data_IF_566829926126
#
_entry.id   IF_566829926126
#
_cell.length_a   1.000
_cell.length_b   1.000
_cell.length_c   1.000
_cell.angle_alpha   90.00
_cell.angle_beta   90.00
_cell.angle_gamma   90.00
#
_symmetry.space_group_name_H-M   'P 1'
#
loop_
_entity.id
_entity.type
_entity.pdbx_description
1 polymer ?
#
# COMPACT_ATOMS: atom_id res chain seq x y z
N UNK A 1 21.30 72.52 27.21
CA UNK A 1 20.52 71.27 27.25
C UNK A 1 19.21 70.94 26.84
N UNK A 2 18.73 70.48 25.77
CA UNK A 2 17.36 70.71 25.15
C UNK A 2 16.75 69.22 25.89
N UNK A 3 15.55 69.75 26.55
CA UNK A 3 15.42 68.35 27.41
C UNK A 3 14.28 67.62 26.33
N UNK A 4 14.34 66.12 26.10
CA UNK A 4 13.82 65.39 25.29
C UNK A 4 12.38 65.07 25.84
N UNK A 5 11.34 65.78 25.61
CA UNK A 5 10.18 65.52 26.13
C UNK A 5 9.71 64.20 25.62
N UNK A 6 9.57 63.25 26.23
CA UNK A 6 9.18 62.31 26.01
C UNK A 6 7.31 61.78 25.50
N UNK A 7 7.52 61.54 24.52
CA UNK A 7 5.93 61.47 23.42
C UNK A 7 5.22 59.79 23.89
N UNK A 8 4.82 59.53 24.90
CA UNK A 8 3.93 58.64 24.78
C UNK A 8 3.38 57.83 23.70
N UNK A 9 3.92 56.73 23.01
CA UNK A 9 2.91 55.38 22.33
C UNK A 9 1.65 54.96 22.26
N UNK A 10 0.60 55.79 22.12
CA UNK A 10 -0.45 55.51 22.05
C UNK A 10 -0.97 53.73 22.04
N UNK A 11 -1.40 53.19 23.21
CA UNK A 11 -1.56 51.90 23.86
C UNK A 11 -2.11 51.19 22.29
N UNK A 12 -1.10 50.29 21.73
CA UNK A 12 -2.33 49.02 21.25
C UNK A 12 -2.88 48.32 21.67
N UNK A 13 -3.96 47.78 21.07
CA UNK A 13 -4.31 47.01 21.41
C UNK A 13 -4.07 45.51 21.14
N UNK A 14 -4.26 44.29 22.55
CA UNK A 14 -3.58 43.04 22.22
C UNK A 14 -3.29 42.04 21.54
N UNK A 15 -2.56 41.64 20.71
CA UNK A 15 -2.39 40.88 19.66
C UNK A 15 -3.35 39.98 19.89
N UNK A 16 -4.47 39.61 18.74
CA UNK A 16 -5.16 38.66 18.88
C UNK A 16 -4.60 37.53 19.00
N UNK A 17 -5.14 36.75 20.42
CA UNK A 17 -4.55 35.00 20.92
C UNK A 17 -4.73 34.20 19.41
N UNK A 18 -3.28 34.38 18.67
CA UNK A 18 -2.74 32.87 17.71
C UNK A 18 -2.81 32.01 18.50
N UNK A 19 -3.26 31.09 19.50
CA UNK A 19 -3.10 30.01 19.89
C UNK A 19 -4.71 29.77 20.58
N UNK A 20 -4.38 28.37 20.42
CA UNK A 20 -5.87 27.68 21.02
C UNK A 20 -6.64 27.29 20.27
N UNK A 21 -7.47 26.44 20.77
CA UNK A 21 -9.07 25.95 19.54
C UNK A 21 -9.67 26.84 19.19
N UNK A 22 -10.18 27.85 19.15
CA UNK A 22 -10.94 29.06 18.26
C UNK A 22 -10.10 29.16 17.52
N UNK A 23 -8.67 29.87 17.73
CA UNK A 23 -7.90 30.15 16.64
C UNK A 23 -7.53 29.27 15.58
N UNK A 24 -7.22 27.87 16.03
CA UNK A 24 -7.12 27.22 14.75
C UNK A 24 -8.18 27.10 13.96
N UNK A 25 -9.16 26.33 14.48
CA UNK A 25 -10.46 26.30 13.98
C UNK A 25 -10.70 27.76 12.82
N UNK A 26 -10.93 29.13 13.45
CA UNK A 26 -10.82 29.90 12.68
C UNK A 26 -10.36 30.17 11.03
N UNK A 27 -8.59 29.62 11.52
CA UNK A 27 -7.76 29.79 11.03
C UNK A 27 -7.10 28.54 9.32
N UNK A 28 -7.81 27.68 9.88
CA UNK A 28 -8.13 26.56 9.48
C UNK A 28 -9.45 25.92 8.30
N UNK A 29 -10.18 26.23 9.30
CA UNK A 29 -11.56 26.40 8.34
C UNK A 29 -12.48 27.26 8.09
N UNK A 30 -12.34 29.12 8.79
CA UNK A 30 -12.90 29.99 8.06
C UNK A 30 -12.11 31.51 8.15
N UNK A 31 -10.82 31.29 7.30
CA UNK A 31 -9.94 31.92 6.91
C UNK A 31 -10.75 33.02 6.11
N UNK A 32 -11.55 32.33 5.42
CA UNK A 32 -12.24 33.18 4.15
C UNK A 32 -13.83 32.83 4.02
N UNK A 33 -14.28 33.33 3.10
CA UNK A 33 -15.43 33.61 2.90
C UNK A 33 -16.32 32.36 2.10
N UNK A 34 -15.14 31.77 1.02
CA UNK A 34 -15.17 29.99 0.20
C UNK A 34 -14.82 29.26 1.30
N UNK A 35 -13.97 29.51 1.82
CA UNK A 35 -13.36 28.17 2.77
C UNK A 35 -14.55 27.89 4.14
N UNK A 36 -14.98 29.49 4.72
CA UNK A 36 -16.23 28.94 5.50
C UNK A 36 -17.39 28.98 5.05
N UNK A 37 -17.85 28.92 4.03
CA UNK A 37 -18.55 28.38 2.92
C UNK A 37 -18.60 26.68 2.77
N UNK A 38 -17.79 26.69 2.19
CA UNK A 38 -17.12 25.05 2.15
C UNK A 38 -17.25 24.38 3.54
N UNK A 39 -16.89 24.96 4.56
CA UNK A 39 -16.71 24.22 5.76
C UNK A 39 -17.89 23.95 6.33
N UNK A 40 -19.02 24.97 5.90
CA UNK A 40 -20.67 24.66 6.58
C UNK A 40 -21.03 24.04 5.49
N UNK A 41 -21.40 23.75 4.26
CA UNK A 41 -21.83 23.02 3.41
C UNK A 41 -21.32 21.73 3.60
N UNK A 42 -20.14 21.02 3.77
CA UNK A 42 -19.56 19.87 4.35
C UNK A 42 -20.23 19.38 5.59
N UNK A 43 -20.31 20.62 6.61
CA UNK A 43 -20.48 20.03 7.70
C UNK A 43 -22.17 19.73 7.40
N UNK A 44 -23.12 20.50 7.04
CA UNK A 44 -24.47 20.45 6.75
C UNK A 44 -24.65 18.80 6.13
N UNK A 45 -23.61 18.42 4.58
CA UNK A 45 -23.89 17.62 4.51
C UNK A 45 -23.27 16.12 5.30
N UNK A 46 -22.35 15.62 5.89
CA UNK A 46 -21.87 15.30 6.65
C UNK A 46 -23.68 14.96 7.65
N UNK A 47 -24.18 16.05 8.52
CA UNK A 47 -25.02 15.72 9.34
C UNK A 47 -26.13 15.32 8.35
N UNK A 48 -26.37 15.38 7.15
CA UNK A 48 -27.53 14.69 6.16
C UNK A 48 -27.45 13.48 6.13
N UNK A 49 -25.92 13.35 6.04
CA UNK A 49 -25.61 12.05 5.39
C UNK A 49 -25.21 10.85 6.51
N UNK A 50 -24.80 11.30 7.56
CA UNK A 50 -24.08 10.48 8.00
C UNK A 50 -25.01 9.87 9.39
N UNK A 51 -25.62 10.47 10.10
CA UNK A 51 -26.86 10.02 10.69
C UNK A 51 -27.95 9.18 10.36
N UNK A 52 -28.45 8.91 8.71
CA UNK A 52 -29.05 8.03 8.60
C UNK A 52 -28.60 6.83 7.74
N UNK A 53 -26.90 6.71 7.65
CA UNK A 53 -26.31 6.34 7.01
C UNK A 53 -25.56 5.19 8.04
N UNK A 54 -25.39 5.77 9.41
CA UNK A 54 -25.22 5.57 10.92
C UNK A 54 -26.58 4.29 11.23
N UNK A 55 -27.59 5.04 11.17
CA UNK A 55 -28.63 4.28 11.62
C UNK A 55 -28.91 3.02 10.60
N UNK A 56 -29.00 3.14 9.24
CA UNK A 56 -28.84 2.22 8.58
C UNK A 56 -27.37 1.07 8.92
N UNK A 57 -26.91 1.29 8.86
CA UNK A 57 -25.52 -0.09 9.22
C UNK A 57 -25.50 -0.16 10.42
N UNK A 58 -26.04 0.40 11.48
CA UNK A 58 -25.14 -0.09 12.87
C UNK A 58 -26.65 -0.45 13.58
N UNK A 59 -28.10 0.79 13.61
CA UNK A 59 -28.77 0.87 14.52
C UNK A 59 -30.14 -0.17 14.02
N UNK A 60 -30.44 0.05 13.14
CA UNK A 60 -31.65 -0.97 12.41
C UNK A 60 -30.76 -2.29 11.39
N UNK A 61 -29.15 -2.59 11.90
CA UNK A 61 -28.25 -3.65 11.23
C UNK A 61 -29.06 -5.15 11.61
N UNK A 62 -28.98 -5.80 10.78
CA UNK A 62 -29.38 -7.30 11.43
C UNK A 62 -27.52 -7.92 11.05
N UNK A 63 -27.40 -8.19 12.47
CA UNK A 63 -25.86 -8.89 13.02
C UNK A 63 -26.18 -10.19 13.09
N UNK A 64 -27.08 -11.27 13.59
CA UNK A 64 -27.53 -12.82 12.96
C UNK A 64 -27.12 -13.47 11.69
N UNK A 65 -26.51 -14.66 11.87
CA UNK A 65 -26.49 -15.39 10.06
C UNK A 65 -27.45 -15.72 9.84
N UNK A 66 -28.52 -14.45 9.81
CA UNK A 66 -30.18 -15.41 9.26
C UNK A 66 -30.44 -15.00 7.44
N UNK A 67 -30.04 -14.96 6.79
CA UNK A 67 -30.84 -14.45 5.67
C UNK A 67 -32.09 -14.36 5.51
N UNK A 68 -33.48 -15.08 6.43
CA UNK A 68 -34.58 -14.31 6.02
C UNK A 68 -34.69 -12.76 6.75
N UNK A 69 -34.30 -12.94 8.02
CA UNK A 69 -33.94 -11.68 8.91
C UNK A 69 -33.05 -10.74 8.03
N UNK A 70 -32.57 -10.83 7.14
CA UNK A 70 -32.05 -9.96 6.55
C UNK A 70 -32.75 -9.63 4.98
N UNK A 71 -33.04 -10.14 4.41
CA UNK A 71 -34.11 -9.86 3.35
C UNK A 71 -35.17 -9.39 3.87
N UNK A 72 -35.48 -9.27 5.15
CA UNK A 72 -36.73 -8.32 5.93
C UNK A 72 -36.40 -7.16 5.99
N UNK A 73 -34.82 -6.82 6.25
CA UNK A 73 -34.34 -5.43 6.57
C UNK A 73 -33.91 -4.85 5.41
N UNK A 74 -33.97 -5.23 3.77
CA UNK A 74 -33.38 -4.80 3.02
C UNK A 74 -33.49 -3.62 3.15
N UNK A 75 -34.75 -2.82 3.38
CA UNK A 75 -35.05 -1.32 2.71
C UNK A 75 -34.59 -0.53 4.09
N UNK A 76 -34.19 -1.05 5.23
CA UNK A 76 -34.47 -0.75 6.96
C UNK A 76 -32.59 -0.74 7.88
N UNK A 77 -32.01 -1.77 6.73
CA UNK A 77 -30.95 -2.12 8.03
C UNK A 77 -29.78 -2.59 7.02
N UNK A 78 -28.38 -2.56 7.33
CA UNK A 78 -27.39 -3.42 6.50
C UNK A 78 -27.51 -5.11 7.27
N UNK A 79 -27.02 -5.92 6.42
CA UNK A 79 -27.40 -7.18 6.78
C UNK A 79 -25.42 -7.34 7.02
N UNK A 80 -25.14 -7.26 8.02
CA UNK A 80 -23.76 -7.72 8.76
C UNK A 80 -23.92 -9.28 9.22
N UNK A 81 -25.06 -10.54 8.83
CA UNK A 81 -24.79 -11.54 8.84
C UNK A 81 -24.18 -12.48 8.23
N UNK A 82 -24.05 -11.91 6.67
CA UNK A 82 -23.03 -12.45 5.97
C UNK A 82 -21.78 -11.99 6.42
N UNK A 83 -21.43 -11.37 7.20
CA UNK A 83 -20.21 -11.08 7.94
C UNK A 83 -19.78 -12.20 8.93
N UNK A 84 -20.59 -12.86 9.57
CA UNK A 84 -20.91 -13.03 11.14
C UNK A 84 -20.70 -14.83 10.27
N UNK A 85 -21.57 -14.99 9.20
CA UNK A 85 -21.40 -16.61 8.55
C UNK A 85 -20.25 -16.64 7.93
N UNK A 86 -19.40 -15.80 6.97
CA UNK A 86 -18.64 -15.99 6.25
C UNK A 86 -17.57 -15.26 6.95
N UNK A 87 -17.00 -14.74 8.05
CA UNK A 87 -16.34 -14.27 8.73
C UNK A 87 -15.24 -15.02 8.39
N UNK A 88 -15.50 -16.23 8.86
CA UNK A 88 -13.84 -17.25 8.85
C UNK A 88 -13.64 -17.40 7.15
N UNK A 89 -14.37 -17.45 6.41
CA UNK A 89 -14.09 -17.46 5.07
C UNK A 89 -13.35 -16.46 4.17
N UNK A 90 -13.67 -15.47 4.74
CA UNK A 90 -13.34 -14.06 4.28
C UNK A 90 -11.36 -13.81 5.15
N UNK A 91 -11.57 -14.45 6.66
CA UNK A 91 -10.09 -14.55 7.04
C UNK A 91 -9.36 -15.93 6.91
N UNK A 92 -9.50 -17.35 6.42
CA UNK A 92 -8.71 -18.05 6.33
C UNK A 92 -9.08 -18.75 5.47
N UNK A 93 -10.06 -18.23 4.43
CA UNK A 93 -10.62 -18.84 3.30
C UNK A 93 -10.98 -20.03 3.28
N UNK A 94 -10.22 -21.39 2.87
CA UNK A 94 -10.72 -22.98 2.40
C UNK A 94 -9.05 -23.49 3.43
N UNK A 95 -8.31 -22.99 4.32
CA UNK A 95 -7.83 -23.43 5.35
C UNK A 95 -8.44 -24.15 6.20
N UNK A 96 -7.92 -25.71 6.54
CA UNK A 96 -8.23 -26.15 7.75
C UNK A 96 -8.92 -25.75 8.96
N UNK A 97 -10.00 -26.06 9.41
CA UNK A 97 -10.06 -25.65 10.86
C UNK A 97 -9.14 -25.56 12.02
N UNK A 98 -8.82 -26.63 12.08
CA UNK A 98 -7.93 -27.26 12.85
C UNK A 98 -6.87 -26.33 13.01
N UNK A 99 -6.67 -26.72 11.61
CA UNK A 99 -5.09 -25.87 11.79
C UNK A 99 -4.98 -23.94 11.34
N UNK A 100 -6.26 -23.43 11.57
CA UNK A 100 -6.66 -21.96 11.37
C UNK A 100 -5.42 -21.10 12.24
N UNK A 101 -5.13 -21.63 13.47
CA UNK A 101 -3.90 -21.18 14.45
C UNK A 101 -2.36 -20.73 13.46
N UNK A 102 -2.26 -21.19 12.87
CA UNK A 102 -0.75 -21.03 11.15
C UNK A 102 -1.05 -20.16 11.03
N UNK A 103 -1.79 -20.17 9.89
CA UNK A 103 -2.14 -18.59 8.79
C UNK A 103 -2.10 -17.28 10.53
N UNK A 104 -3.05 -17.22 11.13
CA UNK A 104 -3.51 -16.09 11.97
C UNK A 104 -1.74 -15.65 12.72
N UNK A 105 -1.13 -17.01 13.08
CA UNK A 105 0.43 -16.25 14.18
C UNK A 105 1.32 -16.35 12.79
N UNK A 106 1.27 -16.58 11.38
CA UNK A 106 2.12 -16.14 10.65
C UNK A 106 1.67 -14.47 9.88
N UNK A 107 -0.13 -14.09 10.30
CA UNK A 107 0.05 -12.85 10.00
C UNK A 107 0.07 -11.58 11.38
N UNK A 108 0.19 -12.40 12.18
CA UNK A 108 0.32 -11.87 13.62
C UNK A 108 1.98 -11.25 13.36
N UNK A 109 2.94 -12.36 13.08
CA UNK A 109 4.57 -12.28 13.26
C UNK A 109 4.71 -11.41 11.67
N UNK A 110 3.71 -11.42 10.22
CA UNK A 110 4.08 -10.52 9.45
C UNK A 110 4.11 -9.07 9.81
N UNK A 111 2.57 -8.67 10.20
CA UNK A 111 2.41 -7.21 10.75
C UNK A 111 2.53 -6.91 11.92
N UNK A 112 3.58 -7.74 12.97
CA UNK A 112 4.65 -6.96 13.92
C UNK A 112 6.44 -6.43 13.44
N UNK A 113 6.13 -7.23 12.46
CA UNK A 113 7.47 -7.02 11.14
C UNK A 113 7.27 -6.35 10.58
N UNK A 114 6.00 -5.78 9.93
CA UNK A 114 5.70 -4.32 9.47
C UNK A 114 5.65 -3.30 10.60
N UNK A 115 5.21 -3.37 11.40
CA UNK A 115 4.89 -2.25 12.16
C UNK A 115 6.78 -1.85 12.90
N UNK A 116 7.21 -2.79 13.07
CA UNK A 116 8.55 -2.47 13.30
C UNK A 116 9.66 -2.08 12.27
N UNK A 117 9.20 -2.72 11.05
CA UNK A 117 10.11 -1.31 9.80
C UNK A 117 9.15 -0.12 9.72
N UNK A 118 8.13 0.10 10.41
CA UNK A 118 7.50 1.47 10.10
C UNK A 118 8.68 2.37 11.14
N UNK A 119 8.80 1.59 12.38
CA UNK A 119 9.38 2.14 13.41
C UNK A 119 11.00 2.50 13.00
N UNK A 120 11.33 4.00 13.34
CA UNK A 120 12.93 4.43 13.41
C UNK A 120 13.70 3.46 14.22
N UNK A 121 13.51 3.13 15.31
CA UNK A 121 14.77 2.92 16.17
C UNK A 121 15.21 1.09 15.47
N UNK A 122 14.20 0.56 14.80
CA UNK A 122 14.45 -0.92 14.11
C UNK A 122 15.23 -0.54 12.96
N UNK A 123 15.58 0.56 12.59
CA UNK A 123 16.52 0.67 11.04
C UNK A 123 17.63 0.67 11.05
N UNK A 124 18.27 -0.80 11.21
CA UNK A 124 19.26 -1.71 11.19
C UNK A 124 19.53 -2.26 10.35
N UNK A 125 20.94 -2.73 9.90
CA UNK A 125 21.00 -3.74 8.63
C UNK A 125 20.29 -5.05 8.92
N UNK A 126 20.11 -5.34 10.03
CA UNK A 126 19.55 -7.02 10.63
C UNK A 126 18.22 -6.87 10.24
N UNK A 127 17.59 -5.57 9.88
CA UNK A 127 16.42 -5.53 9.29
C UNK A 127 15.80 -6.61 8.23
N UNK A 128 16.78 -6.53 7.10
CA UNK A 128 16.60 -6.92 5.93
C UNK A 128 16.62 -8.98 5.90
N UNK A 129 17.60 -9.15 6.74
CA UNK A 129 17.56 -10.77 6.70
C UNK A 129 16.48 -11.20 7.52
N UNK A 130 16.33 -10.24 8.32
CA UNK A 130 15.18 -10.61 9.48
C UNK A 130 13.60 -10.59 8.20
N UNK A 131 13.35 -10.16 7.54
CA UNK A 131 12.60 -10.44 6.61
C UNK A 131 12.50 -11.57 5.69
N UNK A 132 13.79 -11.31 5.29
CA UNK A 132 13.71 -12.86 4.69
C UNK A 132 13.31 -14.33 5.70
N UNK A 133 13.76 -14.35 6.76
CA UNK A 133 13.94 -15.29 8.10
C UNK A 133 12.27 -15.37 8.27
N UNK A 134 11.73 -13.86 8.27
CA UNK A 134 9.94 -14.02 8.63
C UNK A 134 9.30 -14.74 7.82
N UNK A 135 9.40 -13.87 6.20
CA UNK A 135 9.03 -14.39 5.13
C UNK A 135 9.00 -16.38 5.05
N UNK A 136 10.12 -16.95 5.23
CA UNK A 136 10.12 -18.44 5.43
C UNK A 136 9.80 -18.78 6.74
N UNK A 137 9.62 -18.23 7.43
CA UNK A 137 8.55 -18.86 8.81
C UNK A 137 7.35 -18.72 8.64
N UNK A 138 6.89 -17.77 7.81
CA UNK A 138 5.52 -17.60 7.56
C UNK A 138 4.93 -18.62 6.68
N UNK A 139 5.90 -18.92 5.46
CA UNK A 139 5.78 -19.69 4.32
C UNK A 139 6.10 -21.65 4.67
N UNK A 140 6.67 -21.59 5.93
CA UNK A 140 6.69 -22.83 6.51
C UNK A 140 6.08 -23.14 7.57
N UNK A 141 5.42 -22.04 7.84
CA UNK A 141 4.32 -22.31 9.22
C UNK A 141 2.79 -22.13 7.97
N UNK A 142 2.33 -22.08 6.92
CA UNK A 142 0.88 -22.08 6.10
C UNK A 142 1.31 -23.21 5.17
N UNK A 143 2.19 -23.83 4.81
CA UNK A 143 2.63 -24.99 3.77
C UNK A 143 3.01 -25.98 4.72
N UNK A 144 3.51 -26.25 5.87
CA UNK A 144 3.69 -27.20 6.61
C UNK A 144 4.34 -28.59 6.25
N UNK A 145 4.34 -29.83 6.69
CA UNK A 145 5.37 -30.60 6.05
C UNK A 145 6.57 -30.83 6.58
N UNK A 146 7.01 -30.15 7.65
CA UNK A 146 8.05 -30.11 8.84
C UNK A 146 7.41 -29.52 10.37
N UNK A 147 8.65 -30.52 11.16
CA UNK A 147 7.76 -30.63 12.34
C UNK A 147 7.04 -30.86 12.74
N UNK A 148 6.80 -32.47 12.06
CA UNK A 148 5.25 -33.28 12.07
C UNK A 148 3.98 -32.06 12.09
N UNK A 149 3.68 -30.96 11.52
CA UNK A 149 2.80 -30.27 10.93
C UNK A 149 2.34 -30.81 9.30
N UNK A 150 1.04 -30.99 9.58
CA UNK A 150 0.76 -31.84 8.17
C UNK A 150 0.46 -30.55 7.40
N UNK A 151 0.72 -31.40 5.91
CA UNK A 151 0.90 -30.88 4.65
C UNK A 151 -0.66 -30.03 4.13
N UNK A 152 -0.66 -28.92 3.90
CA UNK A 152 -1.96 -28.12 3.46
C UNK A 152 -1.05 -27.05 2.06
N UNK A 153 -1.83 -27.83 1.28
CA UNK A 153 -1.55 -27.38 -0.52
C UNK A 153 -2.29 -25.62 -0.57
N UNK A 154 -0.86 -25.31 -0.92
CA UNK A 154 -1.37 -24.14 -1.46
C UNK A 154 -2.49 -23.53 -2.26
N UNK A 155 -2.65 -24.21 -2.89
CA UNK A 155 -4.44 -24.38 -3.12
C UNK A 155 -5.61 -24.14 -2.62
N UNK A 156 -5.41 -24.32 -1.17
CA UNK A 156 -6.45 -24.05 -0.04
C UNK A 156 -6.11 -22.66 0.50
N UNK A 157 -5.17 -22.14 0.45
CA UNK A 157 -4.48 -20.91 0.80
C UNK A 157 -5.75 -19.82 0.29
N UNK A 158 -5.82 -19.03 1.27
CA UNK A 158 -7.02 -17.84 1.12
C UNK A 158 -7.01 -16.60 2.17
N UNK A 159 -8.15 -15.86 1.92
CA UNK A 159 -8.64 -15.04 3.11
C UNK A 159 -7.51 -14.18 3.06
N UNK A 160 -7.50 -13.24 4.53
CA UNK A 160 -6.69 -12.26 4.36
C UNK A 160 -5.03 -12.70 4.80
N UNK A 161 -4.48 -14.17 5.14
CA UNK A 161 -3.12 -14.28 5.36
C UNK A 161 -2.30 -14.65 3.38
N UNK A 162 -3.40 -14.85 2.54
CA UNK A 162 -2.77 -15.01 1.18
C UNK A 162 -2.68 -13.29 0.61
N UNK A 163 -4.14 -12.96 1.11
CA UNK A 163 -3.61 -11.02 0.75
C UNK A 163 -2.79 -10.29 1.38
N UNK A 164 -2.32 -10.90 2.24
CA UNK A 164 -0.97 -10.56 3.25
C UNK A 164 0.26 -10.79 2.54
N UNK A 165 0.66 -12.19 2.60
CA UNK A 165 1.47 -12.49 1.44
C UNK A 165 2.00 -12.47 0.32
N UNK A 166 0.99 -12.21 -0.31
CA UNK A 166 0.71 -11.58 -1.89
C UNK A 166 1.00 -10.13 -2.02
N UNK A 167 0.65 -9.49 -1.22
CA UNK A 167 0.73 -8.22 -1.27
C UNK A 167 2.18 -7.95 -0.99
N UNK A 168 2.87 -8.22 0.66
CA UNK A 168 4.07 -7.86 1.19
C UNK A 168 5.01 -8.71 0.12
N UNK A 169 4.63 -9.58 -0.62
CA UNK A 169 6.12 -10.76 -1.05
C UNK A 169 6.24 -9.98 -2.40
N UNK A 170 5.16 -9.92 -3.49
CA UNK A 170 5.59 -9.19 -4.93
C UNK A 170 5.77 -7.45 -4.39
N UNK A 171 5.17 -6.64 -3.62
CA UNK A 171 5.96 -5.42 -3.36
C UNK A 171 7.55 -5.48 -3.16
N UNK A 172 7.45 -6.44 -2.04
CA UNK A 172 9.29 -6.10 -1.57
C UNK A 172 9.96 -6.75 -2.87
N UNK A 173 9.88 -8.06 -3.61
CA UNK A 173 10.48 -8.25 -5.15
C UNK A 173 10.65 -7.25 -5.82
N UNK A 174 9.42 -6.81 -6.01
CA UNK A 174 8.58 -5.50 -7.16
C UNK A 174 10.00 -4.32 -7.20
N UNK A 175 10.11 -3.85 -5.52
CA UNK A 175 11.06 -2.75 -5.09
C UNK A 175 12.09 -2.12 -5.87
N UNK A 176 13.20 -3.24 -5.66
CA UNK A 176 14.22 -3.76 -6.70
C UNK A 176 14.17 -3.57 -8.23
N UNK A 177 13.13 -4.46 -8.31
CA UNK A 177 12.80 -4.44 -10.02
C UNK A 177 12.73 -3.57 -10.25
N UNK A 178 11.48 -2.79 -10.13
CA UNK A 178 11.03 -1.21 -10.06
C UNK A 178 12.69 0.03 -10.61
N UNK A 179 13.39 0.20 -9.56
CA UNK A 179 14.45 0.71 -9.63
C UNK A 179 15.40 0.39 -10.53
N UNK A 180 15.56 -1.13 -10.85
CA UNK A 180 16.46 -1.23 -12.30
C UNK A 180 15.68 -0.84 -13.08
N UNK A 181 13.98 -1.10 -13.21
CA UNK A 181 13.66 -0.62 -14.95
C UNK A 181 13.54 1.17 -15.01
N UNK A 182 13.01 1.57 -13.69
CA UNK A 182 13.14 3.21 -13.56
C UNK A 182 14.69 4.05 -14.38
N UNK A 183 15.29 3.17 -13.70
CA UNK A 183 17.21 3.75 -13.72
C UNK A 183 17.31 2.86 -15.44
N UNK A 184 17.33 2.29 -15.54
CA UNK A 184 17.43 1.60 -17.41
C UNK A 184 16.49 2.29 -17.92
N UNK A 185 15.46 2.94 -18.07
CA UNK A 185 14.33 3.66 -18.88
C UNK A 185 15.00 5.04 -19.04
N UNK A 186 15.80 5.47 -17.86
CA UNK A 186 16.54 7.12 -17.30
C UNK A 186 17.50 6.76 -17.99
N UNK A 187 18.24 5.66 -18.99
CA UNK A 187 19.37 5.50 -19.61
C UNK A 187 19.80 5.74 -20.62
N UNK A 188 20.86 6.73 -21.21
CA UNK A 188 21.15 6.80 -22.73
C UNK A 188 21.65 5.91 -23.50
N UNK A 189 21.54 4.61 -23.08
CA UNK A 189 21.99 3.51 -23.94
C UNK A 189 20.44 3.16 -24.44
N UNK A 190 20.04 3.23 -25.97
CA UNK A 190 18.50 3.29 -26.66
C UNK A 190 18.17 1.76 -26.27
N UNK A 191 19.33 0.60 -26.48
CA UNK A 191 18.85 -0.35 -26.56
C UNK A 191 18.04 -0.71 -25.00
N UNK A 192 18.61 -0.52 -23.94
CA UNK A 192 18.19 -0.63 -22.82
C UNK A 192 17.13 0.22 -22.35
N UNK A 193 16.87 1.58 -22.74
CA UNK A 193 15.81 2.47 -22.74
C UNK A 193 14.39 1.81 -23.43
N UNK A 194 14.58 1.55 -23.99
CA UNK A 194 13.69 0.61 -25.11
C UNK A 194 13.10 -0.63 -24.42
N UNK A 195 13.65 -1.73 -24.08
CA UNK A 195 13.58 -2.82 -23.37
C UNK A 195 12.60 -1.74 -22.05
N UNK A 196 13.02 -1.32 -21.55
CA UNK A 196 12.32 -1.02 -20.34
C UNK A 196 11.07 0.02 -20.57
N UNK A 197 11.17 0.48 -21.58
CA UNK A 197 9.74 1.66 -22.20
C UNK A 197 8.95 0.26 -22.32
N UNK A 198 9.53 -0.70 -23.24
CA UNK A 198 8.15 -1.77 -23.94
C UNK A 198 7.67 -2.49 -22.55
N UNK A 199 8.56 -2.54 -22.02
CA UNK A 199 8.03 -3.39 -20.52
C UNK A 199 6.79 -2.84 -19.80
N UNK A 200 7.38 -1.54 -19.55
CA UNK A 200 6.50 -0.68 -18.49
C UNK A 200 5.61 -0.19 -19.93
N UNK A 201 5.19 0.25 -20.66
CA UNK A 201 4.31 0.49 -21.40
C UNK A 201 2.56 -0.68 -21.78
N UNK A 202 3.75 -1.91 -21.82
CA UNK A 202 3.51 -2.92 -22.60
C UNK A 202 1.93 -3.58 -21.18
N UNK A 203 2.82 -3.82 -19.99
CA UNK A 203 2.25 -4.25 -18.32
C UNK A 203 1.33 -3.27 -18.07
N UNK A 204 1.27 -1.68 -18.14
CA UNK A 204 0.50 -0.58 -17.57
C UNK A 204 -0.51 -0.50 -18.58
N UNK A 205 -0.72 -1.23 -20.13
CA UNK A 205 -1.37 -1.17 -20.86
C UNK A 205 -2.34 -2.20 -20.70
N UNK A 206 -2.45 -3.06 -19.86
CA UNK A 206 -2.87 -4.60 -19.55
C UNK A 206 -3.83 -4.57 -18.31
N UNK A 207 -5.08 -5.11 -18.86
CA UNK A 207 -5.55 -5.34 -16.98
C UNK A 207 -5.21 -6.29 -16.07
N UNK A 208 -5.06 -6.56 -14.81
CA UNK A 208 -4.12 -6.94 -14.22
C UNK A 208 -4.87 -8.37 -14.11
N UNK A 209 -6.03 -8.17 -14.27
CA UNK A 209 -7.19 -9.68 -14.27
C UNK A 209 -6.88 -10.73 -15.02
N UNK A 210 -6.45 -10.13 -16.88
CA UNK A 210 -5.81 -11.17 -17.85
C UNK A 210 -4.47 -11.40 -17.36
N UNK A 211 -3.32 -10.42 -16.54
CA UNK A 211 -2.13 -11.27 -16.40
C UNK A 211 -2.36 -12.20 -15.73
N UNK A 212 -2.94 -12.01 -14.36
CA UNK A 212 -3.58 -13.19 -13.11
C UNK A 212 -3.70 -14.66 -13.73
N UNK A 213 -5.25 -13.77 -15.48
CA UNK A 213 -5.93 -15.50 -16.01
C UNK A 213 -4.77 -16.06 -16.83
N UNK A 214 -3.47 -15.19 -17.31
CA UNK A 214 -2.71 -15.79 -18.56
C UNK A 214 -1.70 -16.79 -17.47
N UNK A 215 -1.25 -15.91 -16.48
CA UNK A 215 -0.50 -16.52 -15.57
C UNK A 215 -1.05 -18.15 -14.47
N UNK A 216 -2.48 -17.94 -14.74
CA UNK A 216 -3.05 -19.27 -14.02
C UNK A 216 -3.52 -20.08 -14.80
N UNK A 217 -3.79 -19.77 -16.09
CA UNK A 217 -4.63 -21.17 -17.00
C UNK A 217 -4.10 -20.94 -18.70
N UNK A 218 -3.17 -19.55 -18.77
CA UNK A 218 -2.60 -20.16 -20.21
C UNK A 218 -0.98 -20.76 -19.85
N UNK A 219 -0.75 -20.19 -19.44
CA UNK A 219 1.11 -20.43 -18.88
C UNK A 219 1.26 -21.95 -18.69
N UNK A 220 0.54 -23.04 -18.22
CA UNK A 220 0.59 -24.33 -17.78
C UNK A 220 0.27 -25.03 -19.58
N UNK A 221 -0.58 -24.07 -20.12
CA UNK A 221 -0.63 -25.35 -21.74
C UNK A 221 0.62 -24.82 -22.45
N UNK A 222 1.31 -24.17 -21.94
CA UNK A 222 2.79 -24.12 -22.89
C UNK A 222 3.94 -24.94 -22.12
N UNK A 223 3.63 -25.48 -20.80
CA UNK A 223 5.03 -26.44 -20.30
C UNK A 223 4.70 -27.64 -20.39
N UNK A 224 5.58 -28.53 -20.84
CA UNK A 224 5.58 -30.05 -20.80
C UNK A 224 4.79 -30.79 -20.10
N UNK A 225 4.21 -31.67 -20.88
CA UNK A 225 3.58 -32.54 -20.23
C UNK A 225 3.82 -33.20 -18.75
N UNK A 226 3.10 -33.07 -17.65
CA UNK A 226 3.76 -33.78 -16.68
C UNK A 226 4.74 -32.50 -15.76
N UNK A 227 4.82 -31.36 -16.06
CA UNK A 227 5.44 -30.15 -15.28
C UNK A 227 4.43 -29.36 -15.29
N UNK A 228 4.43 -28.75 -13.73
CA UNK A 228 3.68 -27.85 -13.53
C UNK A 228 4.13 -26.95 -12.52
N UNK A 229 4.15 -25.04 -12.55
CA UNK A 229 4.46 -24.18 -11.46
C UNK A 229 3.19 -24.31 -10.98
N UNK A 230 3.46 -24.49 -9.56
CA UNK A 230 2.32 -23.97 -8.40
C UNK A 230 2.02 -22.57 -8.72
N UNK A 231 0.81 -22.93 -8.89
CA UNK A 231 -0.30 -21.37 -8.70
C UNK A 231 0.41 -19.74 -7.91
N UNK A 232 0.30 -20.62 -6.91
CA UNK A 232 0.76 -19.19 -5.53
C UNK A 232 1.98 -18.79 -6.38
N UNK A 233 2.95 -19.43 -6.99
CA UNK A 233 4.31 -18.61 -7.52
C UNK A 233 4.10 -17.98 -8.74
N UNK A 234 3.05 -18.68 -9.56
CA UNK A 234 2.85 -17.98 -11.15
C UNK A 234 1.57 -16.53 -10.80
N UNK A 235 1.01 -16.32 -9.99
CA UNK A 235 0.23 -15.09 -9.37
C UNK A 235 1.37 -14.33 -8.87
N UNK A 236 2.34 -14.64 -8.11
CA UNK A 236 3.41 -14.16 -6.88
C UNK A 236 3.66 -13.55 -8.43
N UNK A 237 4.62 -14.03 -9.23
CA UNK A 237 5.53 -13.89 -10.64
C UNK A 237 4.75 -12.54 -11.38
N UNK A 238 3.45 -12.95 -11.78
CA UNK A 238 2.32 -11.86 -12.09
C UNK A 238 2.07 -10.50 -11.46
N UNK A 239 1.84 -10.72 -10.55
CA UNK A 239 1.63 -9.52 -9.36
C UNK A 239 3.04 -8.97 -8.95
N UNK A 240 3.99 -9.39 -9.21
CA UNK A 240 5.60 -8.81 -9.02
C UNK A 240 6.10 -8.10 -10.33
N UNK A 241 5.34 -8.78 -11.40
CA UNK A 241 6.02 -8.03 -12.36
C UNK A 241 4.70 -6.75 -12.81
N UNK A 242 3.40 -6.71 -12.61
CA UNK A 242 2.93 -6.02 -12.87
C UNK A 242 2.84 -4.80 -11.87
N UNK A 243 3.34 -4.87 -10.56
CA UNK A 243 3.51 -3.79 -9.62
C UNK A 243 5.06 -3.47 -9.79
N UNK A 244 5.93 -4.10 -10.25
CA UNK A 244 7.16 -3.40 -10.73
C UNK A 244 7.15 -2.23 -11.74
N UNK A 245 6.11 -2.32 -12.60
CA UNK A 245 6.25 -1.57 -13.46
C UNK A 245 5.19 -0.56 -13.11
N UNK A 246 3.89 0.05 -12.85
CA UNK A 246 3.83 1.03 -11.93
C UNK A 246 4.47 1.38 -11.01
N UNK A 247 5.69 0.95 -9.67
CA UNK A 247 6.41 1.68 -8.92
C UNK A 247 7.72 2.03 -9.45
N UNK A 248 7.81 1.50 -10.78
CA UNK A 248 9.21 2.36 -11.80
C UNK A 248 8.43 3.33 -12.39
N UNK A 249 7.77 3.93 -12.85
CA UNK A 249 6.96 4.88 -13.03
C UNK A 249 6.80 5.99 -11.73
N UNK A 250 6.29 5.53 -10.75
CA UNK A 250 6.97 6.24 -9.67
C UNK A 250 8.39 6.70 -9.28
N UNK A 251 8.69 5.85 -9.20
CA UNK A 251 10.31 6.36 -9.17
C UNK A 251 10.71 7.09 -9.90
N UNK A 252 10.93 6.95 -11.10
CA UNK A 252 10.94 7.68 -12.25
C UNK A 252 10.54 9.29 -12.32
N UNK A 253 9.40 9.30 -11.51
CA UNK A 253 8.68 10.50 -11.20
C UNK A 253 9.58 11.21 -10.14
N UNK A 254 10.18 10.47 -9.34
CA UNK A 254 10.85 11.05 -7.90
C UNK A 254 12.31 11.47 -8.88
N UNK A 255 12.88 10.49 -9.54
CA UNK A 255 14.08 10.70 -10.24
C UNK A 255 14.02 12.01 -11.25
N UNK A 256 12.92 12.53 -11.80
CA UNK A 256 12.64 14.08 -12.40
C UNK A 256 12.27 15.01 -11.18
N UNK A 257 11.61 15.03 -10.53
CA UNK A 257 11.43 16.16 -9.28
C UNK A 257 12.45 16.81 -8.68
N UNK A 258 13.95 15.60 -9.11
CA UNK A 258 14.96 16.38 -8.65
C UNK A 258 15.72 17.43 -9.71
N UNK A 259 16.21 18.72 -8.89
CA UNK A 259 16.71 19.87 -9.61
C UNK A 259 18.14 19.25 -10.26
N UNK A 260 18.37 19.66 -11.56
CA UNK A 260 19.50 18.98 -12.52
C UNK A 260 20.60 19.30 -11.40
N UNK A 261 20.74 20.32 -10.67
CA UNK A 261 22.46 21.10 -9.76
C UNK A 261 22.30 19.80 -9.21
N UNK A 262 21.92 19.14 -8.21
CA UNK A 262 22.29 17.85 -7.30
C UNK A 262 23.00 16.95 -8.48
N UNK A 263 23.08 16.50 -9.81
CA UNK A 263 23.91 15.80 -10.72
C UNK A 263 25.16 16.40 -11.10
N UNK A 264 25.36 17.77 -11.28
CA UNK A 264 25.92 19.10 -11.83
C UNK A 264 27.15 18.79 -10.80
N UNK A 265 26.40 19.01 -9.28
CA UNK A 265 27.39 19.66 -8.43
C UNK A 265 28.21 17.79 -7.91
N UNK A 266 27.30 17.12 -8.33
CA UNK A 266 28.37 15.41 -8.14
C UNK A 266 29.25 15.28 -9.11
N UNK A 267 28.79 15.66 -10.29
CA UNK A 267 30.20 15.50 -11.41
C UNK A 267 31.16 16.53 -11.19
N UNK A 268 30.87 17.93 -10.77
CA UNK A 268 32.27 18.46 -10.56
C UNK A 268 32.98 18.54 -9.32
N UNK A 269 32.65 17.50 -8.40
CA UNK A 269 33.16 16.49 -7.34
C UNK A 269 33.80 15.52 -8.14
N UNK A 270 34.28 14.75 -9.02
CA UNK A 270 34.66 13.68 -9.58
C UNK A 270 33.98 12.42 -9.58
N UNK A 271 32.24 12.53 -9.04
CA UNK A 271 31.79 11.27 -8.72
C UNK A 271 31.12 10.62 -10.16
N UNK A 272 31.12 9.35 -10.12
CA UNK A 272 31.26 8.34 -11.14
C UNK A 272 29.56 8.36 -11.22
N UNK A 273 29.05 8.05 -12.38
CA UNK A 273 27.19 7.33 -12.67
C UNK A 273 26.46 6.42 -11.43
N UNK A 274 27.55 6.15 -10.95
CA UNK A 274 26.80 4.86 -10.31
C UNK A 274 27.02 5.27 -8.71
N UNK A 275 28.05 6.42 -8.50
CA UNK A 275 28.36 7.05 -7.08
C UNK A 275 27.28 7.98 -6.88
N UNK A 276 27.06 8.78 -7.87
CA UNK A 276 25.64 9.62 -8.39
C UNK A 276 24.99 9.22 -7.84
N UNK A 277 24.48 7.93 -8.52
CA UNK A 277 23.17 7.20 -8.10
C UNK A 277 23.03 6.93 -7.37
N UNK A 278 23.94 5.92 -6.81
CA UNK A 278 23.50 5.59 -5.22
C UNK A 278 23.50 6.23 -4.03
N UNK A 279 24.38 7.48 -3.99
CA UNK A 279 24.96 8.06 -3.17
C UNK A 279 24.22 9.13 -3.06
N UNK A 280 23.60 9.86 -3.81
CA UNK A 280 23.11 10.84 -3.97
C UNK A 280 21.15 11.15 -4.58
N UNK A 281 21.38 10.67 -5.86
CA UNK A 281 19.90 10.50 -6.39
C UNK A 281 19.28 10.02 -6.02
N UNK A 282 19.34 8.85 -5.70
CA UNK A 282 18.32 7.37 -5.73
C UNK A 282 17.79 7.59 -4.18
N UNK A 283 18.62 7.66 -3.27
CA UNK A 283 17.97 7.90 -2.01
C UNK A 283 17.13 9.28 -1.56
N UNK A 284 17.57 10.36 -2.43
CA UNK A 284 16.25 11.74 -2.29
C UNK A 284 15.33 11.16 -3.30
N UNK A 285 15.29 11.18 -4.45
CA UNK A 285 14.65 10.85 -5.28
C UNK A 285 13.39 9.47 -4.43
N UNK A 286 13.69 8.40 -4.29
CA UNK A 286 12.61 7.18 -2.84
C UNK A 286 12.76 7.92 -2.00
N UNK A 287 12.85 9.28 -1.40
CA UNK A 287 12.57 10.03 -0.29
C UNK A 287 10.83 10.71 -0.64
N UNK A 288 11.39 11.44 -1.59
CA UNK A 288 10.15 12.37 -2.43
C UNK A 288 9.37 11.47 -2.97
N UNK A 289 9.29 10.07 -3.29
CA UNK A 289 8.08 9.21 -3.91
C UNK A 289 7.06 8.31 -2.93
N UNK A 290 7.81 8.44 -1.46
CA UNK A 290 7.19 7.62 -0.48
C UNK A 290 5.64 7.37 -0.46
N UNK A 291 5.07 8.54 -0.30
CA UNK A 291 3.44 9.11 -0.38
C UNK A 291 3.00 8.04 -1.65
N UNK A 292 3.74 8.18 -3.22
CA UNK A 292 3.24 7.70 -3.58
C UNK A 292 3.40 6.37 -3.89
N UNK A 293 4.49 5.67 -2.78
CA UNK A 293 4.82 4.32 -3.00
C UNK A 293 3.86 3.15 -2.14
N UNK A 294 3.17 4.10 -1.23
CA UNK A 294 2.31 3.36 -0.37
C UNK A 294 0.80 3.98 -0.63
N UNK A 295 0.87 4.51 -1.37
CA UNK A 295 -0.29 4.72 -2.61
C UNK A 295 -0.35 3.48 -3.23
N UNK A 296 0.63 3.05 -3.93
CA UNK A 296 0.58 1.67 -4.43
C UNK A 296 0.88 0.35 -4.13
N UNK A 297 1.14 0.27 -2.66
CA UNK A 297 0.94 -0.85 -1.64
C UNK A 297 -0.46 -0.63 -1.58
N UNK A 298 -1.33 0.23 -1.12
CA UNK A 298 -2.64 -0.14 -0.83
C UNK A 298 -2.95 -0.70 -2.07
N UNK A 299 -2.61 0.15 -3.50
CA UNK A 299 -3.68 -0.65 -5.00
C UNK A 299 -3.30 -1.99 -4.85
N UNK A 300 -2.16 -2.92 -4.52
CA UNK A 300 -1.57 -3.90 -4.90
C UNK A 300 -2.61 -4.89 -4.01
N UNK A 301 -2.62 -4.35 -2.61
CA UNK A 301 -2.91 -5.05 -1.32
C UNK A 301 -4.91 -5.48 -2.06
N UNK A 302 -5.58 -4.25 -2.59
CA UNK A 302 -6.75 -4.61 -3.37
C UNK A 302 -7.01 -5.41 -4.36
N UNK A 303 -5.44 -5.63 -4.99
CA UNK A 303 -5.65 -6.11 -6.34
C UNK A 303 -5.22 -7.44 -6.04
N UNK A 304 -5.11 -8.16 -5.05
CA UNK A 304 -4.99 -9.61 -3.97
C UNK A 304 -6.68 -9.88 -4.37
N UNK A 305 -7.43 -8.77 -3.91
CA UNK A 305 -8.58 -9.78 -4.35
C UNK A 305 -9.00 -10.25 -5.58
N UNK A 306 -8.23 -10.39 -6.80
CA UNK A 306 -8.62 -10.50 -8.22
C UNK A 306 -8.34 -12.18 -8.38
N UNK A 307 -7.61 -12.29 -7.22
CA UNK A 307 -6.54 -13.79 -6.88
C UNK A 307 -7.72 -14.39 -6.85
N UNK A 308 -8.67 -14.45 -5.96
CA UNK A 308 -10.46 -15.33 -5.70
C UNK A 308 -10.55 -15.74 -6.96
N UNK A 309 -9.91 -15.26 -8.08
CA UNK A 309 -10.92 -15.10 -9.36
C UNK A 309 -10.07 -16.44 -10.44
N UNK A 310 -8.80 -16.60 -10.07
CA UNK A 310 -8.19 -17.35 -10.95
C UNK A 310 -7.71 -18.80 -9.84
#
# INVERSE_FOLDING_TARGET
MSAVVFTPIESRPPPQSTQGLLAWLRRNFFDGWLNSLATVVTLLLLLWVVPPLFGWSIVNAVFAPDNAACRAAVDTGACWGVVAEKGRLILFGRYPYEQQWRPLVACAILIALLVASCLRPFWKPWLAPLWLIVLAVCYVLMSGGVFGLSEVETSRWGGFPLTMALSVVSLVVAFPLAVLVALGRSSHLPAIRAVCVLYVELIRGVPLISVLFMASFMFPLFMPHGTTIDVLVRVLVGMTLFAAAYLAEVVRGGLQALPKGQVEAAQALGLTYWQTARKIVLPQALRLVVPAIVGSFISVFKDTSLVTIV
#
